data_IF_530915940789
#
_entry.id   IF_530915940789
#
_cell.length_a   1.000
_cell.length_b   1.000
_cell.length_c   1.000
_cell.angle_alpha   90.00
_cell.angle_beta   90.00
_cell.angle_gamma   90.00
#
_symmetry.space_group_name_H-M   'P 1'
#
loop_
_entity.id
_entity.type
_entity.pdbx_description
1 polymer ?
#
# COMPACT_ATOMS: atom_id res chain seq x y z
N UNK A 1 6.41 9.54 -2.11
CA UNK A 1 5.26 9.66 -0.85
C UNK A 1 6.10 9.98 0.98
N UNK A 2 7.11 9.06 1.09
CA UNK A 2 8.02 9.69 2.32
C UNK A 2 8.42 10.85 2.91
N UNK A 3 9.19 11.70 1.33
CA UNK A 3 8.95 13.01 1.81
C UNK A 3 8.05 13.89 2.15
N UNK A 4 6.98 13.36 1.20
CA UNK A 4 5.62 14.70 1.45
C UNK A 4 5.01 14.43 2.15
N UNK A 5 4.86 13.33 3.20
CA UNK A 5 3.54 12.36 4.16
C UNK A 5 4.10 13.43 5.46
N UNK A 6 4.19 14.91 5.83
CA UNK A 6 4.18 15.40 7.03
C UNK A 6 3.11 16.43 6.78
N UNK A 7 3.34 16.40 8.37
CA UNK A 7 1.49 17.51 8.46
C UNK A 7 2.02 19.11 7.90
N UNK A 8 3.14 19.24 7.77
CA UNK A 8 3.56 20.54 7.24
C UNK A 8 3.62 21.13 5.95
N UNK A 9 3.31 19.65 4.78
CA UNK A 9 3.30 19.74 3.49
C UNK A 9 2.30 20.03 2.86
N UNK A 10 1.67 21.22 1.87
CA UNK A 10 1.03 21.43 1.13
C UNK A 10 0.17 19.65 0.61
N UNK A 11 -0.89 19.35 0.78
CA UNK A 11 -1.81 18.70 0.35
C UNK A 11 -1.51 18.45 -1.10
N UNK A 12 -1.57 18.85 -2.14
CA UNK A 12 -1.24 19.01 -3.37
C UNK A 12 0.34 17.91 -3.62
N UNK A 13 0.85 17.58 -3.20
CA UNK A 13 1.90 16.56 -3.30
C UNK A 13 1.42 15.30 -2.68
N UNK A 14 1.10 15.06 -1.91
CA UNK A 14 0.16 13.67 -1.71
C UNK A 14 -0.94 13.73 -2.84
N UNK A 15 -1.51 14.19 -3.31
CA UNK A 15 -2.45 14.12 -4.23
C UNK A 15 -1.62 13.59 -5.68
N UNK A 16 -0.78 13.96 -5.76
CA UNK A 16 0.33 14.01 -6.70
C UNK A 16 0.55 12.77 -6.96
N UNK A 17 1.53 12.36 -5.50
CA UNK A 17 1.79 11.03 -5.47
C UNK A 17 0.83 10.13 -5.64
N UNK A 18 -0.52 10.03 -5.06
CA UNK A 18 -1.33 9.05 -5.06
C UNK A 18 -1.98 8.97 -6.58
N UNK A 19 -1.52 9.82 -7.23
CA UNK A 19 -1.80 9.60 -8.98
C UNK A 19 -1.01 8.88 -9.64
N UNK A 20 -0.03 9.42 -9.35
CA UNK A 20 1.41 8.38 -10.22
C UNK A 20 1.38 7.21 -9.46
N UNK A 21 0.73 6.71 -7.85
CA UNK A 21 0.81 5.57 -7.54
C UNK A 21 -0.15 4.86 -8.72
N UNK A 22 -1.21 5.36 -8.38
CA UNK A 22 -2.78 4.74 -9.49
C UNK A 22 -2.58 4.17 -10.74
N UNK A 23 -1.50 5.47 -11.35
CA UNK A 23 -0.98 5.15 -12.60
C UNK A 23 0.01 4.01 -13.10
N UNK A 24 1.16 3.67 -12.16
CA UNK A 24 1.63 3.27 -12.11
C UNK A 24 1.16 1.38 -11.56
N UNK A 25 -0.12 1.66 -10.91
CA UNK A 25 -0.67 0.26 -10.27
C UNK A 25 -1.52 0.19 -11.28
N UNK A 26 -2.20 0.37 -11.81
CA UNK A 26 -3.11 0.11 -12.75
C UNK A 26 -2.53 -0.28 -13.76
N UNK A 27 -1.34 0.34 -14.71
CA UNK A 27 -0.64 -0.02 -15.27
C UNK A 27 -0.08 -1.71 -15.60
N UNK A 28 0.46 -1.88 -14.13
CA UNK A 28 1.40 -2.78 -13.71
C UNK A 28 0.31 -4.05 -13.96
N UNK A 29 -0.58 -3.98 -13.35
CA UNK A 29 -1.67 -4.99 -13.04
C UNK A 29 -2.59 -5.75 -14.52
N UNK A 30 -2.47 -4.52 -15.58
CA UNK A 30 -2.94 -4.66 -16.67
C UNK A 30 -1.85 -5.86 -17.76
N UNK A 31 -0.26 -5.57 -17.58
CA UNK A 31 0.83 -5.69 -18.10
C UNK A 31 1.08 -7.17 -17.54
N UNK A 32 0.98 -7.63 -16.28
CA UNK A 32 1.32 -8.88 -15.53
C UNK A 32 0.01 -9.75 -16.06
N UNK A 33 -1.04 -9.43 -15.99
CA UNK A 33 -2.12 -10.15 -16.26
C UNK A 33 -2.11 -10.64 -17.99
N UNK A 34 -1.60 -9.75 -18.64
CA UNK A 34 -1.29 -9.86 -20.10
C UNK A 34 0.26 -10.99 -20.21
N UNK A 35 0.71 -10.79 -19.41
CA UNK A 35 1.88 -11.77 -19.50
C UNK A 35 1.91 -13.08 -19.06
N UNK A 36 0.74 -13.13 -18.21
CA UNK A 36 0.75 -14.69 -17.62
C UNK A 36 -0.44 -15.15 -18.56
N UNK A 37 -1.16 -14.42 -19.44
CA UNK A 37 -2.36 -15.51 -20.17
C UNK A 37 -0.96 -15.56 -21.36
N UNK A 38 -0.60 -15.07 -21.88
CA UNK A 38 0.82 -14.95 -23.08
C UNK A 38 1.63 -16.68 -22.69
N UNK A 39 1.70 -16.70 -21.28
CA UNK A 39 2.37 -18.05 -21.39
C UNK A 39 1.78 -18.89 -21.47
N UNK A 40 0.53 -18.99 -21.41
CA UNK A 40 -0.57 -20.57 -21.51
C UNK A 40 -1.54 -20.57 -22.66
N UNK A 41 -2.01 -21.99 -23.07
CA UNK A 41 -3.12 -21.85 -23.84
C UNK A 41 -4.37 -20.69 -23.73
N UNK A 42 -5.21 -21.14 -24.44
CA UNK A 42 -6.18 -20.48 -24.15
C UNK A 42 -7.26 -20.93 -23.28
N UNK A 43 -7.20 -22.50 -23.21
CA UNK A 43 -7.94 -23.14 -22.48
C UNK A 43 -7.80 -22.84 -21.03
N UNK A 44 -6.33 -22.97 -20.52
CA UNK A 44 -5.83 -22.39 -19.36
C UNK A 44 -5.95 -21.14 -19.05
N UNK A 45 -6.33 -19.84 -19.43
CA UNK A 45 -6.76 -18.63 -18.96
C UNK A 45 -7.23 -18.32 -17.71
N UNK A 46 -8.34 -18.85 -17.41
CA UNK A 46 -8.81 -18.96 -16.33
C UNK A 46 -8.55 -19.43 -15.20
N UNK A 47 -7.56 -20.39 -15.53
CA UNK A 47 -7.10 -21.37 -14.49
C UNK A 47 -5.93 -20.24 -13.82
N UNK A 48 -5.16 -19.80 -14.81
CA UNK A 48 -3.60 -18.57 -14.22
C UNK A 48 -4.51 -17.57 -14.12
N UNK A 49 -5.41 -16.87 -14.34
CA UNK A 49 -5.98 -15.60 -13.75
C UNK A 49 -6.73 -15.90 -12.07
N UNK A 50 -7.25 -17.03 -11.89
CA UNK A 50 -7.75 -17.72 -10.47
C UNK A 50 -6.09 -17.78 -9.99
N UNK A 51 -5.31 -18.09 -10.20
CA UNK A 51 -4.18 -18.57 -9.46
C UNK A 51 -3.06 -17.02 -8.82
N UNK A 52 -3.49 -16.25 -9.92
CA UNK A 52 -2.82 -15.19 -9.91
C UNK A 52 -3.80 -13.95 -8.86
N UNK A 53 -5.26 -14.20 -8.88
CA UNK A 53 -6.01 -13.48 -7.88
C UNK A 53 -5.96 -14.06 -6.41
N UNK A 54 -5.57 -15.38 -6.15
CA UNK A 54 -5.28 -16.29 -5.23
C UNK A 54 -4.11 -15.68 -4.67
N UNK A 55 -2.63 -15.15 -5.01
CA UNK A 55 -1.75 -14.53 -4.59
C UNK A 55 -1.99 -13.60 -4.63
N UNK A 56 -3.05 -12.57 -5.00
CA UNK A 56 -2.98 -11.37 -5.00
C UNK A 56 -3.44 -10.74 -3.36
N UNK A 57 -4.74 -12.17 -3.27
CA UNK A 57 -5.52 -11.99 -2.06
C UNK A 57 -4.78 -12.19 -1.17
N UNK A 58 -3.33 -13.24 -0.73
CA UNK A 58 -2.19 -13.60 0.05
C UNK A 58 -1.48 -12.14 0.36
N UNK A 59 -1.18 -11.70 -0.81
CA UNK A 59 -0.26 -10.46 -0.65
C UNK A 59 -1.08 -9.22 0.06
N UNK A 60 -2.13 -9.06 -0.24
CA UNK A 60 -2.98 -8.10 0.32
C UNK A 60 -2.97 -8.29 1.43
N UNK A 61 -3.59 -9.95 2.17
CA UNK A 61 -3.43 -10.29 3.65
C UNK A 61 -1.80 -9.76 4.32
N UNK A 62 -1.17 -10.38 4.08
CA UNK A 62 0.18 -10.15 4.29
C UNK A 62 0.83 -8.66 4.62
N UNK A 63 0.36 -8.19 3.92
CA UNK A 63 0.42 -5.78 3.96
C UNK A 63 -0.35 -5.88 4.41
N UNK A 64 -1.15 -6.25 4.88
CA UNK A 64 -2.62 -5.74 5.70
C UNK A 64 -2.17 -6.03 7.36
N UNK A 65 -1.15 -7.20 7.52
CA UNK A 65 -1.07 -7.84 9.11
C UNK A 65 0.27 -7.42 9.45
N UNK A 66 1.22 -6.90 8.51
CA UNK A 66 2.35 -5.99 8.25
C UNK A 66 1.87 -5.02 8.69
N UNK A 67 1.23 -4.46 8.56
CA UNK A 67 0.79 -2.84 8.80
C UNK A 67 -0.24 -2.39 10.26
N UNK A 68 -1.00 -3.48 10.19
CA UNK A 68 -1.51 -3.67 11.36
C UNK A 68 -0.21 -3.85 12.68
N UNK A 69 1.09 -4.73 12.94
CA UNK A 69 2.25 -4.75 13.68
C UNK A 69 3.16 -3.71 13.86
N UNK A 70 2.99 -2.83 12.92
CA UNK A 70 3.93 -1.53 12.44
C UNK A 70 3.04 -0.55 13.30
N UNK A 71 1.44 -0.50 13.04
CA UNK A 71 0.47 0.28 13.56
C UNK A 71 0.56 0.10 15.20
N UNK A 72 -0.18 -1.01 15.65
CA UNK A 72 -0.08 -1.43 17.14
C UNK A 72 1.41 -1.27 17.54
N UNK A 73 2.57 -1.32 16.90
CA UNK A 73 3.78 -1.68 17.68
C UNK A 73 4.12 0.54 17.80
N UNK A 74 3.87 0.87 16.42
CA UNK A 74 4.87 2.14 16.72
C UNK A 74 3.86 3.32 16.94
N UNK A 75 2.75 3.37 16.53
CA UNK A 75 1.62 4.39 17.42
C UNK A 75 1.56 5.10 18.57
N UNK A 76 1.05 4.28 19.31
CA UNK A 76 0.74 4.69 20.64
C UNK A 76 2.36 4.54 21.45
N UNK A 77 3.18 4.51 20.85
CA UNK A 77 4.56 4.84 21.39
C UNK A 77 4.77 5.95 20.75
N UNK A 78 4.58 6.50 19.52
CA UNK A 78 4.91 8.06 19.01
C UNK A 78 4.37 8.67 19.64
N UNK A 79 3.03 8.26 19.91
CA UNK A 79 1.59 9.26 20.53
C UNK A 79 2.03 9.23 21.70
N UNK A 80 2.81 8.34 22.96
CA UNK A 80 2.82 8.75 23.97
C UNK A 80 4.33 9.76 24.28
N UNK A 81 5.05 9.86 23.31
CA UNK A 81 6.19 10.90 23.35
C UNK A 81 5.63 11.99 22.91
N UNK A 82 4.73 12.31 22.05
CA UNK A 82 4.28 13.45 21.58
C UNK A 82 3.21 14.19 22.48
N UNK A 83 2.63 13.47 23.42
CA UNK A 83 1.09 14.07 24.11
C UNK A 83 2.04 14.89 24.87
N UNK A 84 1.52 16.16 25.22
CA UNK A 84 1.34 16.79 26.51
C UNK A 84 1.26 16.61 27.40
N UNK A 85 1.69 17.32 28.65
CA UNK A 85 1.64 16.49 29.90
C UNK A 85 0.10 16.25 30.47
N UNK A 86 -0.85 17.05 30.08
CA UNK A 86 -2.63 17.64 29.88
C UNK A 86 -3.10 16.82 29.51
N UNK A 87 -2.64 15.97 28.19
CA UNK A 87 -3.24 15.07 27.40
C UNK A 87 -2.97 13.27 27.47
N UNK A 88 -1.85 13.53 28.33
CA UNK A 88 -1.18 11.90 28.40
C UNK A 88 -1.68 11.39 29.38
N UNK A 89 -3.15 11.64 29.81
CA UNK A 89 -4.14 10.17 30.06
C UNK A 89 -4.99 10.00 29.76
N UNK A 90 -5.03 10.49 28.70
CA UNK A 90 -5.97 10.38 27.64
C UNK A 90 -5.43 9.15 26.32
N UNK A 91 -3.91 8.80 26.32
CA UNK A 91 -3.63 7.85 25.55
C UNK A 91 -4.33 6.87 25.07
N UNK A 92 -4.86 6.21 25.76
CA UNK A 92 -5.07 5.00 25.16
C UNK A 92 -6.95 5.13 24.58
N UNK A 93 -7.62 6.47 25.22
CA UNK A 93 -9.11 6.77 24.40
C UNK A 93 -8.75 6.88 23.40
N UNK A 94 -7.48 8.38 22.96
CA UNK A 94 -6.68 8.73 21.88
C UNK A 94 -6.45 7.65 20.91
N UNK A 95 -5.70 6.56 21.60
CA UNK A 95 -5.44 5.64 20.40
C UNK A 95 -6.86 4.95 20.28
N UNK A 96 -7.52 4.63 20.78
CA UNK A 96 -8.42 3.80 20.37
C UNK A 96 -10.09 4.07 20.04
N UNK A 97 -10.14 5.36 19.49
CA UNK A 97 -11.40 6.31 19.23
C UNK A 97 -10.88 6.76 18.02
N UNK A 98 -11.24 7.38 16.82
CA UNK A 98 -10.53 7.97 15.73
C UNK A 98 -11.70 9.69 16.21
N UNK A 99 -12.92 9.43 16.99
CA UNK A 99 -13.60 10.02 16.65
C UNK A 99 -13.09 11.31 18.57
N UNK A 100 -12.35 10.54 19.17
CA UNK A 100 -11.82 11.41 20.38
C UNK A 100 -10.56 11.93 19.25
N UNK A 101 -9.90 11.37 18.77
CA UNK A 101 -8.75 11.88 17.64
C UNK A 101 -9.45 13.65 16.91
N UNK A 102 -10.07 13.14 16.63
CA UNK A 102 -10.76 14.32 15.91
C UNK A 102 -11.53 15.03 16.35
N UNK A 103 -12.01 15.24 18.34
CA UNK A 103 -12.54 16.37 19.05
C UNK A 103 -11.59 17.31 19.39
N UNK A 104 -10.60 16.90 19.18
CA UNK A 104 -9.31 18.27 19.63
C UNK A 104 -9.61 19.10 18.29
N UNK A 105 -9.56 20.50 18.85
CA UNK A 105 -9.59 21.64 17.35
C UNK A 105 -8.05 21.44 16.69
N UNK A 106 -7.99 21.73 15.65
CA UNK A 106 -7.28 21.98 14.67
C UNK A 106 -6.44 22.72 15.18
N UNK A 107 -4.88 22.66 14.65
CA UNK A 107 -3.80 23.63 15.44
C UNK A 107 -3.22 23.16 17.18
N UNK A 108 -4.46 22.74 17.84
CA UNK A 108 -4.00 22.43 19.61
C UNK A 108 -3.01 21.13 19.04
N UNK A 109 -2.19 21.90 20.82
CA UNK A 109 -1.00 21.07 20.63
C UNK A 109 -1.40 19.13 20.72
N UNK A 110 -2.28 19.05 21.40
CA UNK A 110 -2.60 17.17 21.36
C UNK A 110 -2.64 16.84 19.76
N UNK A 111 -3.67 17.85 18.96
CA UNK A 111 -3.68 17.82 17.67
C UNK A 111 -2.34 17.57 16.59
N UNK A 112 -1.74 17.79 17.63
CA UNK A 112 -0.70 18.58 16.20
C UNK A 112 0.19 17.08 17.02
N UNK A 113 0.33 16.71 18.30
CA UNK A 113 1.40 15.33 18.44
C UNK A 113 0.67 14.28 17.81
N UNK A 114 -0.86 14.23 18.20
CA UNK A 114 -1.77 13.00 16.92
C UNK A 114 -1.04 12.91 15.63
N UNK A 115 -1.13 14.08 14.85
CA UNK A 115 -0.82 14.02 13.33
C UNK A 115 0.58 14.11 13.38
N UNK A 116 1.91 13.92 14.44
CA UNK A 116 2.68 13.61 13.99
C UNK A 116 3.00 12.36 14.62
N UNK A 117 2.62 12.12 15.31
CA UNK A 117 2.61 9.76 15.51
C UNK A 117 2.06 9.56 14.35
N UNK A 118 1.22 9.87 13.61
CA UNK A 118 0.03 9.40 12.24
C UNK A 118 1.27 9.46 11.14
N UNK A 119 2.36 10.79 11.20
CA UNK A 119 3.27 10.69 10.27
C UNK A 119 4.20 9.70 10.54
N UNK A 120 4.63 9.26 11.31
CA UNK A 120 6.12 8.68 11.96
C UNK A 120 5.59 6.97 11.61
N UNK A 121 4.49 6.69 12.30
CA UNK A 121 3.68 5.20 11.98
C UNK A 121 3.58 5.07 10.49
N UNK A 122 3.11 6.17 9.74
CA UNK A 122 2.89 5.60 7.97
C UNK A 122 4.18 5.45 7.42
N UNK A 123 5.30 6.41 8.36
CA UNK A 123 6.57 6.62 7.12
C UNK A 123 6.97 5.33 7.56
N UNK A 124 7.01 4.63 8.72
CA UNK A 124 7.98 3.38 8.52
C UNK A 124 6.51 2.22 7.97
N UNK A 125 5.40 2.11 7.39
CA UNK A 125 4.91 1.37 6.72
C UNK A 125 5.49 1.44 4.79
N UNK A 126 5.48 2.88 4.76
CA UNK A 126 5.94 3.40 3.17
C UNK A 126 7.42 2.21 3.08
N UNK A 127 8.34 2.78 4.07
CA UNK A 127 9.52 2.06 4.16
C UNK A 127 9.10 0.46 3.97
N UNK A 128 8.64 -0.10 4.59
CA UNK A 128 8.16 -1.30 4.60
C UNK A 128 7.64 -1.49 3.44
N UNK A 129 6.78 -1.03 2.33
CA UNK A 129 6.10 -1.58 1.45
C UNK A 129 7.14 -1.27 0.65
N UNK A 130 8.03 -0.08 -0.05
CA UNK A 130 8.68 0.05 -0.50
C UNK A 130 10.22 -0.95 -0.46
N UNK A 131 10.49 -1.33 0.74
CA UNK A 131 11.41 -2.44 0.79
C UNK A 131 10.73 -4.02 0.01
N UNK A 132 9.59 -4.28 0.50
CA UNK A 132 8.98 -5.20 -0.15
C UNK A 132 8.93 -5.62 -1.83
N UNK A 133 8.70 -3.86 -2.64
CA UNK A 133 8.32 -4.11 -3.98
C UNK A 133 10.10 -4.06 -4.38
N UNK A 134 11.18 -4.19 -3.85
CA UNK A 134 12.26 -4.70 -4.38
C UNK A 134 12.39 -5.83 -4.75
N UNK A 135 11.88 -6.76 -3.59
CA UNK A 135 11.95 -8.03 -4.21
C UNK A 135 11.01 -8.45 -5.38
N UNK A 136 10.05 -7.95 -5.58
CA UNK A 136 8.77 -7.62 -6.79
C UNK A 136 9.81 -7.66 -8.29
N UNK A 137 10.78 -6.34 -8.02
CA UNK A 137 11.92 -6.28 -9.56
C UNK A 137 12.30 -6.87 -9.84
N UNK A 138 12.87 -8.18 -8.19
CA UNK A 138 14.46 -9.13 -9.19
C UNK A 138 13.07 -10.74 -9.79
N UNK A 139 12.24 -10.51 -8.66
CA UNK A 139 11.14 -11.46 -9.37
C UNK A 139 11.04 -11.34 -10.98
N UNK A 140 10.69 -10.29 -11.47
CA UNK A 140 10.39 -9.92 -12.66
C UNK A 140 11.63 -9.71 -13.56
N UNK A 141 12.96 -9.90 -13.02
CA UNK A 141 14.73 -10.26 -13.30
C UNK A 141 14.21 -11.80 -13.97
N UNK A 142 13.50 -12.61 -13.16
CA UNK A 142 13.76 -14.01 -13.47
C UNK A 142 12.41 -14.16 -14.59
N UNK A 143 11.80 -13.64 -14.80
CA UNK A 143 10.87 -14.01 -15.95
C UNK A 143 11.38 -14.14 -17.53
N UNK A 144 10.55 -15.31 -17.75
CA UNK A 144 11.22 -15.71 -19.45
C UNK A 144 10.57 -14.97 -20.29
N UNK A 145 11.32 -14.24 -21.26
CA UNK A 145 10.42 -13.50 -22.32
C UNK A 145 10.16 -14.52 -23.55
N UNK A 146 9.01 -13.86 -23.52
CA UNK A 146 8.03 -14.50 -24.14
C UNK A 146 7.36 -13.62 -25.06
N UNK A 147 8.14 -13.87 -26.71
CA UNK A 147 7.90 -13.12 -27.67
C UNK A 147 6.30 -13.35 -28.14
N UNK A 148 5.24 -11.90 -28.01
CA UNK A 148 4.08 -12.24 -28.67
C UNK A 148 3.86 -12.08 -29.82
N UNK A 149 5.14 -11.87 -30.33
CA UNK A 149 5.00 -11.66 -32.18
C UNK A 149 4.26 -13.12 -32.61
N UNK A 150 4.73 -13.40 -32.89
CA UNK A 150 4.34 -14.99 -33.29
C UNK A 150 3.57 -15.69 -32.61
N UNK A 151 2.55 -15.50 -31.87
CA UNK A 151 1.41 -15.68 -31.56
C UNK A 151 0.34 -15.54 -32.03
N UNK A 152 0.11 -17.09 -32.95
CA UNK A 152 -1.40 -17.04 -33.75
C UNK A 152 -2.23 -16.96 -32.97
N UNK A 153 -3.30 -15.57 -33.13
CA UNK A 153 -4.80 -15.38 -32.75
C UNK A 153 -5.69 -16.76 -33.43
N UNK A 154 -6.11 -17.28 -32.62
CA UNK A 154 -7.03 -18.54 -33.35
C UNK A 154 -8.54 -17.80 -33.39
N UNK A 155 -8.63 -17.48 -34.96
CA UNK A 155 -9.94 -17.20 -35.34
C UNK A 155 -11.24 -18.45 -35.26
N UNK A 156 -11.82 -17.88 -35.20
CA UNK A 156 -13.29 -18.70 -34.68
C UNK A 156 -14.46 -18.54 -33.31
N UNK A 157 -15.22 -19.26 -33.31
CA UNK A 157 -16.14 -19.88 -32.49
C UNK A 157 -15.50 -20.62 -31.02
N UNK A 158 -14.80 -19.87 -30.13
CA UNK A 158 -14.58 -19.92 -28.99
C UNK A 158 -15.80 -20.77 -28.08
N UNK A 159 -15.70 -22.64 -28.06
CA UNK A 159 -16.84 -23.16 -27.21
C UNK A 159 -16.18 -23.56 -26.10
#
# INVERSE_FOLDING_TARGET
MLLFRRPEVWLGWLILCQILIAVAGGSFVICEQIAAMAAVSHQHIAVVLAIEAMFTSIGAAMGQSLAAAIWTGEFPKKLAEYLPPESRGDLKAIYGDIRVQLSYPMGSPTRMAIARAYADAQKLMLVASTAVLVIGLVAIMAWRDVNVKHIKQVKGIVI
#
